data_IF_516096385355
#
_entry.id   IF_516096385355
#
_cell.length_a   1.000
_cell.length_b   1.000
_cell.length_c   1.000
_cell.angle_alpha   90.00
_cell.angle_beta   90.00
_cell.angle_gamma   90.00
#
_symmetry.space_group_name_H-M   'P 1'
#
loop_
_entity.id
_entity.type
_entity.pdbx_description
1 polymer ?
#
# COMPACT_ATOMS: atom_id res chain seq x y z
N UNK A 1 0.94 21.56 37.55
CA UNK A 1 1.02 20.98 36.95
C UNK A 1 0.26 20.21 35.86
N UNK A 2 -1.11 20.06 36.04
CA UNK A 2 -2.21 19.21 34.83
C UNK A 2 -2.34 20.11 33.87
N UNK A 3 -2.06 21.24 34.18
CA UNK A 3 -2.77 22.44 32.49
C UNK A 3 -1.32 22.14 31.42
N UNK A 4 -0.38 21.95 32.24
CA UNK A 4 0.56 21.78 30.86
C UNK A 4 0.49 20.31 30.32
N UNK A 5 0.04 19.16 31.09
CA UNK A 5 -0.33 18.00 30.87
C UNK A 5 -1.44 17.87 29.95
N UNK A 6 -2.78 18.69 30.15
CA UNK A 6 -3.96 19.21 29.33
C UNK A 6 -3.15 19.49 27.89
N UNK A 7 -2.46 20.48 28.11
CA UNK A 7 -2.04 21.05 26.98
C UNK A 7 -1.15 20.71 26.22
N UNK A 8 -0.32 19.54 26.57
CA UNK A 8 0.58 18.75 25.59
C UNK A 8 -0.45 17.50 25.19
N UNK A 9 -1.34 17.15 25.59
CA UNK A 9 -2.55 16.11 25.47
C UNK A 9 -3.17 16.67 24.14
N UNK A 10 -3.46 17.67 24.21
CA UNK A 10 -4.23 18.40 23.05
C UNK A 10 -3.64 19.05 21.59
N UNK A 11 -2.32 19.27 21.89
CA UNK A 11 -1.36 19.35 20.94
C UNK A 11 -1.08 18.18 19.97
N UNK A 12 -0.76 16.94 21.25
CA UNK A 12 -0.27 15.90 20.48
C UNK A 12 -1.91 14.91 19.64
N UNK A 13 -3.10 15.41 20.73
CA UNK A 13 -3.97 14.89 19.37
C UNK A 13 -4.47 15.71 18.16
N UNK A 14 -3.77 16.93 18.48
CA UNK A 14 -4.15 17.87 17.07
C UNK A 14 -3.02 17.44 15.70
N UNK A 15 -1.78 16.87 16.12
CA UNK A 15 -1.01 17.08 15.21
C UNK A 15 -1.56 15.34 15.00
N UNK A 16 -1.99 14.47 15.45
CA UNK A 16 -2.30 13.25 14.89
C UNK A 16 -3.54 13.31 13.90
N UNK A 17 -4.62 14.75 14.40
CA UNK A 17 -6.02 14.63 13.57
C UNK A 17 -5.56 15.44 12.43
N UNK A 18 -4.53 16.03 12.38
CA UNK A 18 -3.79 16.95 11.06
C UNK A 18 -3.35 15.68 9.75
N UNK A 19 -2.15 14.91 10.56
CA UNK A 19 -1.56 13.69 9.92
C UNK A 19 -2.76 12.97 9.31
N UNK A 20 -3.65 12.44 10.47
CA UNK A 20 -4.96 11.71 9.46
C UNK A 20 -5.52 12.40 8.53
N UNK A 21 -5.45 13.61 8.45
CA UNK A 21 -6.77 14.29 7.31
C UNK A 21 -6.43 14.43 6.11
N UNK A 22 -4.82 14.21 5.57
CA UNK A 22 -4.06 13.63 4.59
C UNK A 22 -4.39 12.47 4.08
N UNK A 23 -4.65 11.27 4.91
CA UNK A 23 -4.42 10.19 4.44
C UNK A 23 -6.15 9.76 4.73
N UNK A 24 -6.86 10.57 5.16
CA UNK A 24 -8.22 10.30 4.92
C UNK A 24 -8.80 10.93 3.92
N UNK A 25 -8.45 11.97 2.92
CA UNK A 25 -8.96 12.70 2.25
C UNK A 25 -9.70 11.90 1.21
N UNK A 26 -10.94 11.93 1.12
CA UNK A 26 -11.74 11.70 -0.09
C UNK A 26 -11.13 11.29 -1.40
N UNK A 27 -11.24 9.93 -1.98
CA UNK A 27 -10.30 9.84 -3.12
C UNK A 27 -11.39 8.81 -4.06
N UNK A 28 -12.12 9.27 -5.10
CA UNK A 28 -12.90 8.74 -6.41
C UNK A 28 -12.37 7.24 -6.52
N UNK A 29 -12.74 6.65 -6.74
CA UNK A 29 -12.61 5.07 -7.44
C UNK A 29 -12.51 5.07 -9.03
N UNK A 30 -12.24 4.71 -9.90
CA UNK A 30 -12.91 4.63 -11.27
C UNK A 30 -13.77 3.72 -11.23
N UNK A 31 -15.25 4.29 -11.67
CA UNK A 31 -15.84 3.33 -12.06
C UNK A 31 -15.99 2.81 -13.43
N UNK A 32 -15.83 1.60 -13.97
CA UNK A 32 -15.86 0.68 -14.91
C UNK A 32 -17.25 0.58 -15.29
N UNK A 33 -17.78 0.80 -16.75
CA UNK A 33 -18.96 1.20 -17.50
C UNK A 33 -19.15 -0.26 -18.30
N UNK A 34 -18.12 -0.82 -18.63
CA UNK A 34 -18.11 -2.07 -19.15
C UNK A 34 -17.85 -3.07 -18.38
N UNK A 35 -17.64 -3.40 -16.98
CA UNK A 35 -17.31 -4.61 -16.11
C UNK A 35 -15.79 -4.90 -16.10
N UNK A 36 -14.85 -3.77 -16.71
CA UNK A 36 -13.56 -4.33 -16.82
C UNK A 36 -12.71 -3.41 -15.86
N UNK A 37 -11.80 -4.09 -15.68
CA UNK A 37 -10.56 -2.75 -15.05
C UNK A 37 -9.56 -2.60 -16.03
N UNK A 38 -9.42 -1.54 -16.01
CA UNK A 38 -8.39 -0.71 -16.65
C UNK A 38 -6.66 -0.55 -16.21
N UNK A 39 -6.10 -0.31 -16.87
CA UNK A 39 -4.65 -0.11 -16.55
C UNK A 39 -5.06 1.64 -16.18
N UNK A 40 -4.49 2.21 -14.99
CA UNK A 40 -4.57 3.06 -14.61
C UNK A 40 -5.75 3.20 -13.63
N UNK A 41 -6.29 2.58 -13.82
CA UNK A 41 -7.60 2.47 -12.64
C UNK A 41 -7.48 2.88 -11.04
N UNK A 42 -8.15 3.75 -10.56
CA UNK A 42 -8.28 3.65 -9.08
C UNK A 42 -9.01 2.62 -8.33
N UNK A 43 -8.60 1.93 -7.47
CA UNK A 43 -8.96 0.89 -6.88
C UNK A 43 -8.88 0.63 -5.28
N UNK A 44 -10.23 -0.31 -5.01
CA UNK A 44 -9.90 -0.26 -3.63
C UNK A 44 -9.48 -1.76 -3.31
N UNK A 45 -8.63 -2.49 -2.84
CA UNK A 45 -8.48 -3.92 -2.45
C UNK A 45 -9.27 -4.42 -1.24
N UNK A 46 -10.18 -5.37 -1.73
CA UNK A 46 -10.83 -6.10 -0.15
C UNK A 46 -10.97 -7.26 0.24
N UNK A 47 -10.36 -7.90 1.01
CA UNK A 47 -10.62 -9.25 1.20
C UNK A 47 -12.08 -9.67 1.50
N UNK A 48 -11.87 -10.80 0.14
CA UNK A 48 -13.56 -11.47 0.52
C UNK A 48 -13.84 -12.01 1.20
N UNK A 49 -12.76 -12.81 2.32
CA UNK A 49 -12.99 -13.63 3.59
C UNK A 49 -13.44 -12.73 4.55
N UNK A 50 -12.60 -11.26 5.19
CA UNK A 50 -12.87 -10.80 6.22
C UNK A 50 -13.53 -9.52 5.96
N UNK A 51 -13.75 -9.12 4.62
CA UNK A 51 -14.13 -7.94 4.45
C UNK A 51 -13.51 -6.91 4.70
N UNK A 52 -12.49 -6.89 4.90
CA UNK A 52 -11.18 -5.43 5.55
C UNK A 52 -10.51 -5.29 4.58
N UNK A 53 -10.93 -3.57 3.98
CA UNK A 53 -9.83 -3.17 3.68
C UNK A 53 -8.33 -3.17 3.51
N UNK A 54 -7.51 -3.37 2.37
CA UNK A 54 -6.24 -3.32 2.82
C UNK A 54 -5.76 -1.37 2.48
N UNK A 55 -4.77 -0.99 3.85
CA UNK A 55 -4.65 0.15 4.02
C UNK A 55 -3.09 0.60 4.11
N UNK A 56 -2.96 1.88 4.08
CA UNK A 56 -1.51 2.44 3.66
C UNK A 56 -1.13 3.06 4.90
N UNK A 57 -0.33 2.41 5.74
CA UNK A 57 0.03 3.25 6.85
C UNK A 57 1.39 3.86 6.89
N UNK A 58 1.62 5.34 5.96
CA UNK A 58 2.68 5.75 5.41
C UNK A 58 3.51 6.52 6.22
N UNK A 59 3.19 6.66 7.90
CA UNK A 59 3.63 7.11 8.78
C UNK A 59 4.50 6.19 9.47
N UNK A 60 4.23 5.02 9.75
CA UNK A 60 4.83 3.69 10.31
C UNK A 60 5.32 2.91 9.39
N UNK A 61 7.37 3.10 9.52
CA UNK A 61 7.93 2.67 8.61
C UNK A 61 8.41 1.20 8.79
N UNK A 62 8.73 0.79 8.11
CA UNK A 62 8.88 -1.06 8.37
C UNK A 62 10.31 -1.30 7.25
N UNK A 63 11.25 -1.36 8.19
CA UNK A 63 12.67 -2.00 7.58
C UNK A 63 12.75 -3.14 6.69
N UNK A 64 12.95 -2.87 5.64
CA UNK A 64 13.24 -4.07 4.61
C UNK A 64 14.62 -4.26 4.58
N UNK A 65 15.07 -5.45 4.87
CA UNK A 65 16.31 -5.69 4.62
C UNK A 65 16.56 -6.35 3.27
N UNK A 66 17.36 -5.30 2.36
CA UNK A 66 17.86 -5.45 1.16
C UNK A 66 19.35 -6.34 1.13
N UNK A 67 19.45 -7.99 0.34
CA UNK A 67 20.93 -8.23 0.91
C UNK A 67 21.46 -7.69 0.00
N UNK A 68 22.83 -6.59 0.44
CA UNK A 68 23.42 -5.95 -0.07
C UNK A 68 23.56 -4.42 -0.29
N UNK A 69 22.46 -4.13 -0.20
CA UNK A 69 22.31 -2.24 -0.23
C UNK A 69 21.54 -1.91 0.35
N UNK A 70 21.89 -1.28 1.61
CA UNK A 70 21.57 -0.57 2.30
C UNK A 70 20.39 -0.99 2.99
N UNK A 71 20.14 -0.27 4.66
CA UNK A 71 18.63 -0.63 4.36
C UNK A 71 17.69 0.12 4.34
N UNK A 72 16.42 -0.09 3.37
CA UNK A 72 15.92 0.98 3.02
C UNK A 72 14.29 0.97 3.37
N UNK A 73 13.82 1.79 3.99
CA UNK A 73 12.12 1.63 4.77
C UNK A 73 11.12 1.53 4.13
N UNK A 74 10.88 0.82 4.05
CA UNK A 74 9.12 0.77 3.40
C UNK A 74 8.14 1.12 4.69
N UNK A 75 7.11 1.49 4.03
CA UNK A 75 5.48 1.71 4.87
C UNK A 75 5.06 0.37 5.36
N UNK A 76 4.32 0.35 6.85
CA UNK A 76 3.77 -0.51 6.89
C UNK A 76 2.17 -0.60 5.76
N UNK A 77 1.60 -1.92 6.11
CA UNK A 77 0.11 -1.92 5.74
C UNK A 77 -0.38 -2.51 6.68
N UNK A 78 -1.93 -2.57 6.78
CA UNK A 78 -3.05 -2.80 7.20
C UNK A 78 -4.19 -3.02 6.75
N UNK A 79 -5.30 -3.46 7.63
CA UNK A 79 -6.35 -4.11 7.44
C UNK A 79 -7.57 -3.58 8.35
N UNK A 80 -8.98 -2.23 7.60
CA UNK A 80 -9.86 -1.91 8.22
C UNK A 80 -10.85 -2.22 7.42
N UNK A 81 -11.71 -1.74 8.28
CA UNK A 81 -13.46 -1.44 8.05
C UNK A 81 -13.69 -0.62 7.65
N UNK A 82 -12.79 0.31 6.96
CA UNK A 82 -13.67 1.85 6.62
C UNK A 82 -14.08 1.61 5.74
N UNK A 83 -15.47 2.26 5.54
CA UNK A 83 -16.18 1.99 4.35
C UNK A 83 -16.53 2.99 3.39
N UNK A 84 -15.35 4.03 2.91
CA UNK A 84 -15.40 5.29 2.13
C UNK A 84 -13.81 4.76 1.48
N UNK A 85 -13.64 5.36 0.50
CA UNK A 85 -12.79 5.66 -0.78
C UNK A 85 -11.99 6.87 -0.33
N UNK A 86 -10.43 7.07 0.31
CA UNK A 86 -9.46 8.01 0.63
C UNK A 86 -8.37 7.42 0.02
N UNK A 87 -7.17 8.51 0.31
CA UNK A 87 -5.90 8.64 -0.28
C UNK A 87 -4.88 7.14 0.47
N UNK A 88 -5.61 6.76 1.45
CA UNK A 88 -5.03 5.13 2.58
C UNK A 88 -5.36 3.97 1.60
N UNK A 89 -6.86 3.66 1.17
CA UNK A 89 -7.03 2.67 0.67
C UNK A 89 -7.44 2.31 -0.76
N UNK A 90 -7.44 3.48 -1.14
CA UNK A 90 -7.47 3.69 -2.94
C UNK A 90 -5.95 3.48 -3.11
N UNK A 91 -5.71 2.28 -4.46
CA UNK A 91 -4.72 1.93 -4.92
C UNK A 91 -4.55 2.25 -6.66
N UNK A 92 -3.86 2.57 -7.30
CA UNK A 92 -3.68 2.33 -8.40
C UNK A 92 -3.11 1.49 -9.68
N UNK A 93 -3.74 0.79 -10.08
CA UNK A 93 -2.99 -0.25 -10.87
C UNK A 93 -2.39 -0.20 -12.40
N UNK A 94 -1.22 -0.69 -12.58
CA UNK A 94 -0.55 -0.34 -13.44
C UNK A 94 0.71 -1.46 -14.20
N UNK A 95 0.97 -1.04 -15.74
CA UNK A 95 1.17 -2.00 -16.59
C UNK A 95 3.26 -2.34 -15.94
N UNK A 96 3.43 -3.47 -15.90
CA UNK A 96 4.96 -3.82 -15.66
C UNK A 96 5.95 -3.47 -16.65
N UNK A 97 5.68 -4.40 -17.79
CA UNK A 97 6.18 -4.35 -18.93
C UNK A 97 5.18 -4.01 -19.90
N UNK A 98 5.52 -3.50 -21.68
CA UNK A 98 4.92 -3.07 -22.47
C UNK A 98 4.84 -4.17 -23.53
N UNK A 99 5.95 -5.55 -23.01
CA UNK A 99 5.89 -6.79 -23.61
C UNK A 99 5.38 -8.02 -23.21
N UNK A 100 4.05 -7.44 -22.33
CA UNK A 100 3.47 -8.22 -21.25
C UNK A 100 2.66 -9.60 -22.38
N UNK A 101 2.53 -9.30 -24.04
CA UNK A 101 1.42 -9.95 -25.08
C UNK A 101 0.31 -8.87 -25.22
N UNK A 102 -0.18 -7.88 -23.84
CA UNK A 102 -1.42 -6.89 -24.28
C UNK A 102 -1.03 -5.87 -24.53
N UNK A 103 -0.29 -5.49 -25.48
CA UNK A 103 0.30 -3.96 -25.63
C UNK A 103 -0.54 -3.54 -26.21
N UNK A 104 -1.42 -3.97 -27.15
CA UNK A 104 -2.68 -3.40 -27.79
C UNK A 104 -3.94 -3.09 -27.26
N UNK A 105 -3.98 -3.66 -26.09
CA UNK A 105 -5.53 -2.92 -25.41
C UNK A 105 -4.89 -2.38 -23.86
N UNK A 106 -5.82 -1.62 -23.08
CA UNK A 106 -5.71 -1.20 -21.78
C UNK A 106 -6.71 -1.77 -21.02
N UNK A 107 -6.57 -2.84 -20.79
CA UNK A 107 -7.57 -3.37 -19.66
C UNK A 107 -6.13 -4.62 -18.79
N UNK A 108 -6.95 -5.13 -17.89
CA UNK A 108 -6.43 -5.86 -17.42
C UNK A 108 -6.18 -7.11 -17.49
N UNK A 109 -5.67 -8.14 -17.64
CA UNK A 109 -6.09 -9.68 -17.91
C UNK A 109 -5.83 -10.52 -16.87
N UNK A 110 -6.67 -11.71 -16.62
CA UNK A 110 -5.83 -12.22 -15.71
C UNK A 110 -3.95 -12.66 -16.05
N UNK A 111 -3.14 -13.23 -15.34
CA UNK A 111 -1.93 -13.48 -15.39
C UNK A 111 -1.05 -12.55 -15.69
N UNK A 112 -1.55 -11.64 -16.31
CA UNK A 112 -0.61 -10.16 -16.57
C UNK A 112 0.17 -9.74 -15.17
N UNK A 113 1.20 -9.16 -14.74
CA UNK A 113 2.23 -9.04 -13.95
C UNK A 113 1.68 -7.12 -14.25
N UNK A 114 1.41 -7.06 -12.95
CA UNK A 114 1.39 -5.74 -12.77
C UNK A 114 1.66 -4.62 -11.81
N UNK A 115 1.53 -3.66 -11.30
CA UNK A 115 1.77 -3.32 -9.95
C UNK A 115 0.81 -2.09 -9.67
N UNK A 116 0.58 -2.24 -8.11
CA UNK A 116 -0.39 -1.34 -7.64
C UNK A 116 0.38 -0.40 -6.46
N UNK A 117 0.03 0.87 -7.09
CA UNK A 117 0.79 1.98 -6.63
C UNK A 117 -0.24 3.27 -5.72
N UNK A 118 0.09 3.51 -4.65
CA UNK A 118 -0.89 4.21 -3.88
C UNK A 118 -0.70 5.59 -4.72
N UNK A 119 -1.88 6.42 -3.97
CA UNK A 119 -2.24 7.60 -4.63
C UNK A 119 -1.41 8.86 -4.49
N UNK A 120 -1.21 9.70 -5.55
CA UNK A 120 0.21 10.85 -5.60
C UNK A 120 -0.47 12.05 -3.94
N UNK A 121 -2.42 11.80 -3.96
CA UNK A 121 -2.74 12.31 -2.53
C UNK A 121 -2.02 11.90 -1.64
N UNK A 122 -1.46 10.72 -1.11
CA UNK A 122 -0.87 9.83 -0.17
C UNK A 122 0.58 10.32 0.16
N UNK A 123 1.55 10.21 -0.87
CA UNK A 123 2.74 11.25 -1.00
C UNK A 123 3.19 11.33 -2.07
N UNK A 124 4.13 12.25 -2.17
CA UNK A 124 4.32 13.10 -3.52
C UNK A 124 5.26 12.20 -4.43
N UNK A 125 5.47 10.88 -4.18
CA UNK A 125 5.54 9.63 -5.16
C UNK A 125 5.03 8.91 -4.93
N UNK A 126 4.35 7.95 -6.13
CA UNK A 126 3.88 6.83 -5.88
C UNK A 126 4.66 5.13 -4.55
N UNK A 127 3.87 4.83 -3.70
CA UNK A 127 4.64 3.95 -3.15
C UNK A 127 4.26 2.65 -3.53
N UNK A 128 4.92 1.50 -3.90
CA UNK A 128 4.24 0.16 -4.30
C UNK A 128 3.75 -0.82 -3.92
N UNK A 129 3.02 -1.13 -3.68
CA UNK A 129 2.63 -2.79 -2.64
C UNK A 129 3.54 -3.51 -3.16
N UNK A 130 4.53 -4.06 -2.08
CA UNK A 130 6.28 -5.12 -2.43
C UNK A 130 5.89 -6.46 -0.94
N UNK A 131 6.29 -7.23 -1.85
CA UNK A 131 6.76 -8.66 -1.23
C UNK A 131 8.13 -8.80 -0.78
N UNK A 132 8.74 -8.40 0.23
CA UNK A 132 9.92 -9.44 0.27
C UNK A 132 10.53 -10.69 0.42
N UNK A 133 11.84 -10.97 -0.59
CA UNK A 133 11.69 -13.04 -0.26
C UNK A 133 12.13 -12.50 1.25
N UNK A 134 11.77 -13.76 1.49
CA UNK A 134 12.21 -14.13 3.11
C UNK A 134 13.81 -14.93 2.73
N UNK A 135 14.32 -13.77 3.74
CA UNK A 135 16.17 -14.34 3.93
C UNK A 135 16.77 -13.06 3.60
N UNK A 136 16.13 -11.47 3.44
CA UNK A 136 16.44 -10.62 3.75
C UNK A 136 16.16 -9.91 5.01
N UNK A 137 15.47 -10.02 5.50
CA UNK A 137 14.66 -9.37 6.72
C UNK A 137 15.72 -9.84 8.53
N UNK A 138 17.40 -8.85 8.42
CA UNK A 138 17.85 -8.61 9.60
C UNK A 138 17.04 -7.91 11.18
N UNK A 139 16.17 -8.37 11.29
CA UNK A 139 15.46 -7.61 12.50
C UNK A 139 14.45 -8.57 13.48
N UNK A 140 13.87 -8.31 14.81
CA UNK A 140 13.61 -9.00 15.34
C UNK A 140 12.10 -9.34 15.85
N UNK A 141 11.33 -10.50 15.55
CA UNK A 141 10.61 -10.74 16.50
C UNK A 141 10.50 -12.39 16.29
N UNK A 142 11.45 -13.35 17.08
CA UNK A 142 10.50 -14.57 16.98
C UNK A 142 9.04 -14.52 17.76
N UNK A 143 8.13 -15.22 17.22
CA UNK A 143 6.36 -15.33 17.63
C UNK A 143 5.56 -14.23 16.84
N UNK A 144 5.86 -14.69 15.46
CA UNK A 144 4.24 -15.36 14.83
C UNK A 144 4.20 -15.21 13.08
N UNK A 145 4.17 -16.25 12.80
CA UNK A 145 4.03 -16.46 11.28
C UNK A 145 4.61 -17.90 10.85
N UNK A 146 3.77 -18.60 10.04
CA UNK A 146 3.84 -20.08 10.17
C UNK A 146 5.97 -19.98 8.51
N UNK A 147 6.13 -21.29 8.43
CA UNK A 147 6.84 -21.04 7.26
C UNK A 147 6.36 -20.51 5.76
N UNK A 148 6.64 -19.60 5.66
CA UNK A 148 6.67 -18.39 4.51
C UNK A 148 6.01 -17.57 4.35
N UNK A 149 5.78 -16.74 5.50
CA UNK A 149 5.48 -15.21 5.74
C UNK A 149 6.23 -14.69 4.88
N UNK A 150 6.17 -14.07 3.79
CA UNK A 150 7.17 -13.05 3.40
C UNK A 150 5.83 -11.40 3.63
N UNK A 151 7.31 -10.63 4.11
CA UNK A 151 6.75 -9.56 4.78
C UNK A 151 6.22 -8.72 3.57
N UNK A 152 5.23 -8.29 3.88
CA UNK A 152 4.61 -6.93 2.55
C UNK A 152 4.24 -5.84 2.95
N UNK A 153 4.72 -4.91 2.19
CA UNK A 153 5.06 -3.54 2.84
C UNK A 153 4.89 -2.23 1.52
N UNK A 154 4.74 -0.99 1.70
CA UNK A 154 4.63 0.31 0.58
C UNK A 154 5.81 0.20 0.45
N UNK A 155 6.83 0.17 -0.88
CA UNK A 155 7.53 0.68 -1.12
C UNK A 155 8.20 1.89 -2.09
N UNK A 156 9.15 2.75 -1.61
CA UNK A 156 9.21 3.75 -3.01
C UNK A 156 9.80 3.65 -4.09
N UNK A 157 10.31 2.33 -4.76
CA UNK A 157 10.74 1.85 -5.92
C UNK A 157 10.01 0.93 -6.67
N UNK A 158 9.77 1.02 -8.06
CA UNK A 158 9.37 -0.02 -8.71
C UNK A 158 10.27 -1.09 -8.74
N UNK A 159 9.98 -2.27 -8.38
CA UNK A 159 11.36 -3.50 -8.08
C UNK A 159 10.85 -4.93 -8.41
N UNK A 160 11.07 -5.71 -8.57
CA UNK A 160 10.51 -7.38 -9.14
C UNK A 160 9.79 -7.88 -7.63
N UNK A 161 9.80 -7.32 -6.49
CA UNK A 161 9.04 -7.72 -5.48
C UNK A 161 7.82 -6.93 -5.35
N UNK A 162 7.55 -5.76 -6.43
CA UNK A 162 6.58 -5.13 -6.28
C UNK A 162 5.41 -6.07 -7.41
N UNK A 163 5.65 -7.20 -7.98
CA UNK A 163 5.12 -6.90 -9.77
C UNK A 163 4.33 -8.41 -9.00
N UNK A 164 2.72 -7.96 -9.19
CA UNK A 164 1.88 -9.00 -8.89
C UNK A 164 1.21 -9.80 -10.11
N UNK A 165 0.70 -11.03 -9.83
CA UNK A 165 0.16 -11.26 -11.27
C UNK A 165 -1.81 -11.79 -10.48
N UNK A 166 -2.59 -11.03 -11.45
CA UNK A 166 -4.10 -11.30 -10.82
C UNK A 166 -4.30 -12.87 -11.34
N UNK A 167 -4.87 -13.66 -9.92
CA UNK A 167 -5.80 -14.36 -10.21
C UNK A 167 -6.78 -14.47 -10.76
#
# INVERSE_FOLDING_TARGET
QEYFHKKNHTLLLRGAAEELRHTLAPMPTTASTDGLVHLGDALILRSARTGGLLQADVEDKVEVGASGRGQAAGAALSTGQLLTACARNVLTVSRVSDTDGFFNDGFLHYGQVVRLGTAPQLHDRPLYLFAAAEGGAGGPSADAGGPGEGLVCLWPRAAVGSHWRGG
#
